data_IF_126760852108
#
_entry.id   IF_126760852108
#
_cell.length_a   1.000
_cell.length_b   1.000
_cell.length_c   1.000
_cell.angle_alpha   90.00
_cell.angle_beta   90.00
_cell.angle_gamma   90.00
#
_symmetry.space_group_name_H-M   'P 1'
#
loop_
_entity.id
_entity.type
_entity.pdbx_description
1 polymer ?
#
# COMPACT_ATOMS: atom_id res chain seq x y z
N UNK A 1 -6.89 -11.18 -30.80
CA UNK A 1 -7.40 -10.68 -29.78
C UNK A 1 -8.21 -9.79 -29.87
N UNK A 2 -8.15 -8.94 -30.72
CA UNK A 2 -9.04 -7.59 -31.35
C UNK A 2 -9.95 -8.07 -32.27
N UNK A 3 -9.05 -8.89 -33.58
CA UNK A 3 -9.70 -9.00 -34.43
C UNK A 3 -11.16 -9.85 -34.28
N UNK A 4 -10.19 -11.20 -33.13
CA UNK A 4 -11.88 -11.67 -32.32
C UNK A 4 -12.65 -11.64 -32.30
N UNK A 5 -12.48 -10.39 -30.95
CA UNK A 5 -13.42 -9.43 -30.70
C UNK A 5 -14.72 -8.91 -31.88
N UNK A 6 -13.93 -8.24 -32.78
CA UNK A 6 -14.89 -7.64 -33.63
C UNK A 6 -15.42 -8.65 -34.65
N UNK A 7 -14.81 -9.74 -34.59
CA UNK A 7 -15.54 -11.04 -35.00
C UNK A 7 -16.85 -11.40 -34.42
N UNK A 8 -16.84 -11.45 -33.57
CA UNK A 8 -18.00 -12.41 -32.10
C UNK A 8 -17.75 -13.31 -31.80
N UNK A 9 -16.09 -13.81 -31.95
CA UNK A 9 -15.71 -14.87 -31.48
C UNK A 9 -15.84 -15.26 -29.75
N UNK A 10 -16.76 -15.74 -29.29
CA UNK A 10 -16.75 -16.14 -27.76
C UNK A 10 -15.72 -15.96 -26.67
N UNK A 11 -16.07 -15.14 -25.69
CA UNK A 11 -14.67 -15.17 -25.02
C UNK A 11 -13.90 -16.05 -24.49
N UNK A 12 -14.16 -17.04 -24.35
CA UNK A 12 -13.47 -18.53 -23.71
C UNK A 12 -13.12 -19.39 -24.86
N UNK A 13 -13.57 -19.37 -26.18
CA UNK A 13 -12.76 -19.98 -27.41
C UNK A 13 -11.52 -18.87 -27.77
N UNK A 14 -11.70 -17.42 -27.33
CA UNK A 14 -10.51 -16.47 -27.60
C UNK A 14 -9.59 -16.65 -26.58
N UNK A 15 -9.97 -16.81 -25.50
CA UNK A 15 -9.13 -17.24 -23.99
C UNK A 15 -8.68 -18.47 -24.54
N UNK A 16 -9.23 -20.03 -24.74
CA UNK A 16 -8.49 -20.61 -25.03
C UNK A 16 -7.23 -20.46 -26.36
N UNK A 17 -7.37 -19.79 -27.45
CA UNK A 17 -6.88 -19.69 -28.63
C UNK A 17 -5.69 -19.38 -28.30
N UNK A 18 -5.37 -17.98 -27.33
CA UNK A 18 -4.84 -17.09 -26.70
C UNK A 18 -3.88 -17.52 -25.54
N UNK A 19 -4.07 -19.06 -25.44
CA UNK A 19 -3.94 -20.06 -24.44
C UNK A 19 -3.43 -18.81 -22.86
N UNK A 20 -4.88 -18.18 -22.25
CA UNK A 20 -5.06 -17.85 -21.18
C UNK A 20 -6.46 -18.07 -20.72
N UNK A 21 -6.04 -17.38 -19.34
CA UNK A 21 -7.95 -17.89 -18.53
C UNK A 21 -8.34 -16.87 -19.40
N UNK A 22 -9.57 -16.74 -19.50
CA UNK A 22 -11.05 -16.17 -19.02
C UNK A 22 -10.96 -14.81 -18.64
N UNK A 23 -10.21 -14.57 -17.56
CA UNK A 23 -10.38 -13.42 -16.47
C UNK A 23 -9.20 -12.90 -17.39
N UNK A 24 -7.99 -13.25 -17.62
CA UNK A 24 -7.26 -12.69 -17.91
C UNK A 24 -7.22 -11.80 -19.27
N UNK A 25 -8.08 -12.28 -19.91
CA UNK A 25 -8.63 -11.60 -21.43
C UNK A 25 -9.48 -10.78 -21.01
N UNK A 26 -10.65 -10.85 -19.79
CA UNK A 26 -11.77 -10.03 -19.15
C UNK A 26 -10.60 -8.54 -18.73
N UNK A 27 -9.30 -8.90 -18.17
CA UNK A 27 -8.63 -7.86 -17.15
C UNK A 27 -8.09 -6.75 -18.74
N UNK A 28 -8.04 -7.78 -19.77
CA UNK A 28 -7.11 -7.01 -20.90
C UNK A 28 -8.05 -6.01 -21.56
N UNK A 29 -9.15 -6.76 -21.76
CA UNK A 29 -10.59 -6.01 -22.69
C UNK A 29 -10.96 -4.61 -21.53
N UNK A 30 -10.80 -4.96 -20.18
CA UNK A 30 -11.19 -3.94 -19.58
C UNK A 30 -9.97 -2.72 -19.42
N UNK A 31 -8.55 -3.36 -19.54
CA UNK A 31 -7.19 -2.34 -19.50
C UNK A 31 -7.50 -1.52 -21.46
N UNK A 32 -7.81 -1.83 -22.25
CA UNK A 32 -8.41 -1.04 -23.60
C UNK A 32 -9.63 0.18 -23.74
N UNK A 33 -10.31 -0.01 -22.31
CA UNK A 33 -11.66 0.85 -22.42
C UNK A 33 -10.59 2.59 -21.85
N UNK A 34 -11.83 3.48 -22.13
CA UNK A 34 -11.18 4.38 -21.51
C UNK A 34 -11.18 4.45 -20.29
N UNK A 35 -10.69 5.50 -19.74
CA UNK A 35 -10.27 5.63 -18.06
C UNK A 35 -11.74 5.94 -17.26
N UNK A 36 -12.26 6.55 -17.86
CA UNK A 36 -13.58 7.10 -17.00
C UNK A 36 -14.87 5.38 -17.24
N UNK A 37 -14.73 4.56 -18.79
CA UNK A 37 -15.78 3.28 -18.15
C UNK A 37 -14.54 2.49 -17.47
N UNK A 38 -13.35 2.36 -17.50
CA UNK A 38 -12.88 1.37 -16.84
C UNK A 38 -13.24 1.27 -15.24
N UNK A 39 -13.74 2.81 -14.99
CA UNK A 39 -14.10 2.62 -13.22
C UNK A 39 -15.21 2.19 -12.93
N UNK A 40 -16.41 2.20 -13.79
CA UNK A 40 -17.75 2.07 -13.96
C UNK A 40 -17.89 0.44 -14.11
N UNK A 41 -17.53 -0.21 -15.40
CA UNK A 41 -17.76 -1.53 -16.10
C UNK A 41 -16.96 -2.59 -15.26
N UNK A 42 -17.52 -3.57 -14.69
CA UNK A 42 -17.26 -4.74 -14.07
C UNK A 42 -16.15 -5.89 -14.69
N UNK A 43 -14.94 -6.07 -14.28
CA UNK A 43 -14.50 -7.06 -15.02
C UNK A 43 -15.03 -7.87 -15.86
N UNK A 44 -16.36 -8.90 -15.30
CA UNK A 44 -16.54 -9.38 -16.10
C UNK A 44 -17.64 -9.53 -17.59
N UNK A 45 -17.72 -8.25 -17.48
CA UNK A 45 -18.42 -7.41 -18.64
C UNK A 45 -17.98 -6.28 -19.54
N UNK A 46 -16.67 -6.36 -19.43
CA UNK A 46 -15.85 -5.50 -19.56
C UNK A 46 -14.98 -5.72 -21.30
N UNK A 47 -15.15 -7.35 -22.22
CA UNK A 47 -15.29 -7.83 -23.32
C UNK A 47 -16.42 -7.19 -23.82
N UNK A 48 -17.70 -7.14 -23.19
CA UNK A 48 -19.14 -6.78 -24.16
C UNK A 48 -19.22 -5.40 -24.08
N UNK A 49 -18.66 -4.77 -23.17
CA UNK A 49 -18.88 -3.33 -23.60
C UNK A 49 -17.84 -2.72 -24.42
N UNK A 50 -16.49 -3.63 -24.37
CA UNK A 50 -15.38 -3.45 -25.61
C UNK A 50 -15.54 -3.46 -27.14
N UNK A 51 -17.27 -4.78 -27.25
CA UNK A 51 -17.04 -5.21 -28.87
C UNK A 51 -18.23 -3.88 -29.10
N UNK A 52 -18.72 -3.49 -28.00
CA UNK A 52 -19.70 -2.38 -28.17
C UNK A 52 -19.39 -1.01 -28.77
N UNK A 53 -18.08 -0.96 -28.09
CA UNK A 53 -17.33 0.25 -28.50
C UNK A 53 -16.71 0.25 -30.11
N UNK A 54 -16.05 -1.10 -29.93
CA UNK A 54 -15.75 -1.04 -31.32
C UNK A 54 -16.85 -1.51 -32.61
N UNK A 55 -17.73 -1.76 -32.39
CA UNK A 55 -18.89 -1.89 -33.50
C UNK A 55 -19.48 -0.94 -33.67
N UNK A 56 -19.54 0.10 -32.78
CA UNK A 56 -20.06 1.73 -32.52
C UNK A 56 -19.27 2.88 -33.12
N UNK A 57 -18.26 2.39 -32.85
CA UNK A 57 -17.29 3.50 -32.68
C UNK A 57 -16.14 3.39 -33.50
N UNK A 58 -15.86 2.95 -35.25
CA UNK A 58 -14.84 2.69 -36.03
C UNK A 58 -13.30 3.86 -35.70
N UNK A 59 -13.07 4.79 -34.73
CA UNK A 59 -12.34 5.68 -34.48
C UNK A 59 -11.75 5.06 -33.36
N UNK A 60 -12.46 4.13 -32.62
CA UNK A 60 -12.09 3.71 -31.29
C UNK A 60 -11.14 2.55 -31.14
N UNK A 61 -9.83 3.49 -30.63
CA UNK A 61 -8.36 3.24 -30.86
C UNK A 61 -8.40 2.63 -29.20
N UNK A 62 -8.53 1.13 -29.49
CA UNK A 62 -8.47 0.49 -28.23
C UNK A 62 -6.99 -0.60 -27.68
N UNK A 63 -5.99 0.26 -29.01
CA UNK A 63 -4.52 0.24 -28.85
C UNK A 63 -3.95 1.30 -27.82
N UNK A 64 -4.39 2.21 -28.47
CA UNK A 64 -3.80 3.78 -27.82
C UNK A 64 -4.35 3.62 -26.17
N UNK A 65 -5.56 3.57 -26.02
CA UNK A 65 -6.46 3.02 -24.49
C UNK A 65 -5.23 1.96 -23.38
N UNK A 66 -5.20 1.14 -24.29
CA UNK A 66 -4.23 0.08 -23.91
C UNK A 66 -2.88 0.47 -23.27
N UNK A 67 -2.15 1.18 -24.15
CA UNK A 67 -1.14 1.73 -24.29
C UNK A 67 -0.99 2.25 -23.20
N UNK A 68 -2.04 3.69 -22.99
CA UNK A 68 -2.54 5.06 -22.16
C UNK A 68 -2.14 4.10 -20.72
N UNK A 69 -3.01 3.08 -20.55
CA UNK A 69 -3.83 2.21 -19.20
C UNK A 69 -2.75 1.44 -19.20
N UNK A 70 -1.65 0.87 -20.22
CA UNK A 70 -0.19 0.07 -19.64
C UNK A 70 1.27 1.03 -19.29
N UNK A 71 1.26 2.39 -19.69
CA UNK A 71 2.01 3.03 -19.54
C UNK A 71 2.30 2.91 -18.06
N UNK A 72 3.80 2.07 -17.86
CA UNK A 72 4.54 1.60 -16.78
C UNK A 72 4.50 3.44 -15.91
N UNK A 73 3.40 3.77 -15.01
CA UNK A 73 3.62 5.19 -13.85
C UNK A 73 5.10 5.21 -13.60
N UNK A 74 5.55 4.30 -13.38
CA UNK A 74 7.24 4.27 -13.31
C UNK A 74 8.02 3.93 -14.05
N UNK A 75 8.81 4.77 -14.67
CA UNK A 75 10.45 4.42 -15.60
C UNK A 75 11.64 4.35 -14.95
N UNK A 76 12.13 3.72 -15.61
CA UNK A 76 14.04 4.30 -15.04
C UNK A 76 14.18 5.81 -15.03
N UNK A 77 13.72 6.38 -16.00
CA UNK A 77 13.88 7.87 -16.22
C UNK A 77 13.30 8.40 -14.62
N UNK A 78 12.07 8.54 -14.44
CA UNK A 78 11.02 8.77 -13.51
C UNK A 78 11.90 8.10 -12.11
N UNK A 79 12.16 7.19 -12.02
CA UNK A 79 13.39 6.62 -11.12
C UNK A 79 14.44 6.92 -10.43
N UNK A 80 15.14 8.29 -11.35
CA UNK A 80 16.60 8.21 -11.76
C UNK A 80 16.04 9.74 -10.64
N UNK A 81 14.90 10.25 -12.00
CA UNK A 81 14.39 11.56 -11.14
C UNK A 81 14.29 11.99 -9.37
N UNK A 82 13.40 10.60 -9.21
CA UNK A 82 13.34 10.59 -7.80
C UNK A 82 13.97 10.41 -6.63
N UNK A 83 15.12 9.30 -7.86
CA UNK A 83 16.75 8.94 -6.38
C UNK A 83 17.28 10.53 -6.60
N UNK A 84 17.65 11.55 -7.65
CA UNK A 84 18.33 12.43 -7.46
C UNK A 84 17.85 13.53 -6.56
N UNK A 85 16.40 13.78 -6.52
CA UNK A 85 15.77 14.66 -6.03
C UNK A 85 16.05 14.12 -4.34
N UNK A 86 15.36 12.88 -4.32
CA UNK A 86 15.55 12.35 -2.86
C UNK A 86 17.20 12.82 -2.36
N UNK A 87 17.94 12.90 -3.12
CA UNK A 87 19.47 13.35 -2.34
C UNK A 87 19.66 14.35 -2.37
N UNK A 88 19.16 15.38 -3.44
CA UNK A 88 19.66 16.38 -3.48
C UNK A 88 18.27 17.50 -2.51
N UNK A 89 17.58 17.04 -1.57
CA UNK A 89 16.29 17.34 -1.24
C UNK A 89 15.62 18.50 -1.71
N UNK A 90 15.02 18.10 -3.27
CA UNK A 90 14.25 18.94 -3.72
C UNK A 90 12.58 19.04 -3.69
N UNK A 91 12.34 20.13 -3.48
CA UNK A 91 11.14 20.11 -3.30
C UNK A 91 9.96 19.32 -3.60
N UNK A 92 8.98 18.56 -3.20
CA UNK A 92 7.71 17.96 -3.51
C UNK A 92 7.08 18.16 -4.65
N UNK A 93 6.95 19.36 -4.31
CA UNK A 93 6.28 20.35 -6.39
C UNK A 93 7.41 20.08 -7.21
N UNK A 94 8.21 20.35 -6.98
CA UNK A 94 9.00 20.39 -8.07
C UNK A 94 9.22 18.58 -9.08
N UNK A 95 9.56 17.53 -7.92
CA UNK A 95 8.99 16.15 -8.37
C UNK A 95 7.68 16.08 -8.78
N UNK A 96 6.59 16.20 -7.98
CA UNK A 96 5.77 16.50 -8.98
C UNK A 96 5.23 16.89 -9.97
N UNK A 97 5.78 17.83 -10.74
CA UNK A 97 5.76 18.50 -11.98
C UNK A 97 6.70 17.64 -13.32
N UNK A 98 7.60 17.45 -12.55
CA UNK A 98 8.85 16.95 -13.72
C UNK A 98 8.38 15.23 -13.97
N UNK A 99 8.05 14.82 -12.97
CA UNK A 99 7.37 13.04 -13.24
C UNK A 99 6.14 12.85 -13.64
N UNK A 100 5.63 14.34 -13.67
CA UNK A 100 3.72 14.08 -13.67
C UNK A 100 3.14 12.85 -13.25
N UNK A 101 3.23 13.25 -11.48
CA UNK A 101 2.46 12.22 -10.75
C UNK A 101 2.47 12.51 -9.55
N UNK A 102 1.46 12.26 -8.41
CA UNK A 102 0.85 12.82 -7.82
C UNK A 102 1.75 12.62 -6.29
N UNK A 103 1.73 13.59 -5.21
CA UNK A 103 2.69 13.20 -3.92
C UNK A 103 2.63 11.92 -3.60
N UNK A 104 1.76 11.12 -3.07
CA UNK A 104 1.07 10.04 -2.82
C UNK A 104 2.00 9.14 -3.50
N UNK A 105 2.27 9.32 -4.72
CA UNK A 105 3.06 8.48 -6.13
C UNK A 105 3.87 8.16 -5.40
N UNK A 106 5.04 9.72 -5.87
CA UNK A 106 5.81 10.11 -5.28
C UNK A 106 6.17 9.40 -4.00
N UNK A 107 5.81 9.64 -2.47
CA UNK A 107 5.41 9.27 -1.57
C UNK A 107 6.03 7.49 -1.53
N UNK A 108 4.82 6.90 -2.03
CA UNK A 108 4.87 4.80 -2.03
C UNK A 108 6.25 4.70 -3.25
N UNK A 109 6.58 5.26 -4.10
CA UNK A 109 7.82 4.85 -5.14
C UNK A 109 9.04 5.16 -4.00
N UNK A 110 9.33 6.47 -3.40
CA UNK A 110 10.47 6.39 -2.48
C UNK A 110 10.45 5.80 -1.62
N UNK A 111 9.53 4.76 -1.04
CA UNK A 111 9.54 3.76 0.06
C UNK A 111 10.01 2.80 -0.56
N UNK A 112 8.96 2.13 -2.16
CA UNK A 112 9.54 0.75 -2.96
C UNK A 112 10.61 0.65 -3.26
N UNK A 113 11.60 2.63 -3.15
CA UNK A 113 12.81 2.11 -3.47
C UNK A 113 14.13 2.11 -2.44
N UNK A 114 13.62 1.98 -1.22
CA UNK A 114 14.30 2.17 -0.34
C UNK A 114 14.47 3.57 0.08
N UNK A 115 13.96 4.49 -0.48
CA UNK A 115 14.90 5.35 -0.17
C UNK A 115 14.37 6.54 1.24
N UNK A 116 13.15 6.15 1.83
CA UNK A 116 12.50 6.43 2.87
C UNK A 116 11.63 5.26 3.62
N UNK A 117 11.71 5.30 5.21
CA UNK A 117 11.26 3.97 5.47
C UNK A 117 9.71 4.42 6.12
N UNK A 118 9.10 5.43 5.53
CA UNK A 118 7.73 5.46 5.05
C UNK A 118 7.21 7.05 4.68
N UNK A 119 5.58 7.62 4.58
CA UNK A 119 5.14 8.60 4.39
C UNK A 119 5.71 9.85 5.21
N UNK A 120 5.94 9.58 6.12
CA UNK A 120 6.01 10.47 7.17
C UNK A 120 7.59 11.15 6.42
N UNK A 121 8.35 10.27 6.77
CA UNK A 121 10.30 10.32 6.41
C UNK A 121 10.07 11.25 5.03
N UNK A 122 9.32 10.61 3.66
CA UNK A 122 8.92 11.05 2.88
C UNK A 122 8.83 12.87 2.75
N UNK A 123 7.66 13.43 3.49
CA UNK A 123 6.99 14.54 3.78
C UNK A 123 7.68 15.80 4.50
N UNK A 124 8.59 14.84 5.23
CA UNK A 124 9.56 15.73 6.53
C UNK A 124 10.99 16.33 5.22
N UNK A 125 11.01 14.99 4.53
CA UNK A 125 12.69 15.27 3.58
C UNK A 125 12.35 16.12 2.30
N UNK A 126 11.39 15.98 1.79
CA UNK A 126 10.60 16.53 0.40
C UNK A 126 9.78 18.10 0.43
N UNK A 127 9.38 17.84 1.80
CA UNK A 127 7.96 19.13 2.03
C UNK A 127 6.49 18.01 1.31
N UNK A 128 5.35 18.80 1.35
CA UNK A 128 4.29 18.47 0.90
C UNK A 128 3.49 19.80 0.86
N UNK A 129 2.44 19.93 -0.06
CA UNK A 129 1.36 20.66 -0.34
C UNK A 129 0.60 20.73 1.03
N UNK A 130 0.14 21.58 2.24
CA UNK A 130 -0.64 21.74 3.26
C UNK A 130 -2.17 21.61 3.10
N UNK A 131 -2.91 20.62 3.34
CA UNK A 131 -4.09 20.44 3.26
C UNK A 131 -4.13 18.89 2.04
N UNK A 132 -3.35 18.64 1.29
CA UNK A 132 -3.13 17.84 0.07
C UNK A 132 -2.98 16.18 1.17
N UNK A 133 -3.16 15.57 -0.12
CA UNK A 133 -3.43 14.17 0.19
C UNK A 133 -2.20 13.46 1.23
N UNK A 134 -1.21 13.78 1.25
CA UNK A 134 -0.15 13.59 1.54
C UNK A 134 0.16 13.86 2.75
N UNK A 135 -0.17 15.15 3.11
CA UNK A 135 -0.34 15.89 4.23
C UNK A 135 -1.48 15.34 5.43
N UNK A 136 -2.36 14.75 4.72
CA UNK A 136 -3.94 14.52 5.42
C UNK A 136 -3.01 12.78 5.82
N UNK A 137 -2.53 12.16 4.98
CA UNK A 137 -2.12 11.13 5.54
C UNK A 137 -0.73 10.96 6.51
N UNK A 138 0.08 12.17 6.45
CA UNK A 138 1.03 12.05 7.34
C UNK A 138 0.16 12.34 8.98
N UNK A 139 -0.75 13.43 8.89
CA UNK A 139 -1.78 13.43 10.24
C UNK A 139 -2.42 12.90 10.65
N UNK A 140 -3.05 11.62 9.84
CA UNK A 140 -3.65 10.16 10.80
C UNK A 140 -2.89 9.55 10.94
N UNK A 141 -1.58 9.81 10.19
CA UNK A 141 -0.48 8.86 10.63
C UNK A 141 0.22 9.24 12.43
N UNK A 142 0.24 10.76 12.22
CA UNK A 142 0.75 11.17 13.46
C UNK A 142 0.02 11.00 14.61
N UNK A 143 -1.27 10.83 14.52
CA UNK A 143 -2.62 10.90 15.28
C UNK A 143 -2.55 9.25 15.67
N UNK A 144 -2.21 8.55 14.83
CA UNK A 144 -2.88 7.03 14.94
C UNK A 144 -1.60 6.71 15.91
N UNK A 145 -0.24 7.30 16.00
CA UNK A 145 1.05 6.87 16.39
C UNK A 145 0.60 7.81 18.05
N UNK A 146 0.08 9.14 17.90
CA UNK A 146 -0.12 9.50 19.49
C UNK A 146 -1.14 8.64 20.10
N UNK A 147 -1.93 7.88 19.63
CA UNK A 147 -3.17 7.56 20.10
C UNK A 147 -2.50 6.17 20.45
N UNK A 148 -1.57 5.82 20.09
CA UNK A 148 -0.76 4.06 20.44
C UNK A 148 -0.33 3.81 21.89
N UNK A 149 -0.94 2.93 22.32
CA UNK A 149 -0.40 2.64 23.55
C UNK A 149 0.54 1.31 23.49
N UNK A 150 1.59 1.04 24.32
CA UNK A 150 2.31 -0.27 24.74
C UNK A 150 1.63 -1.26 25.88
N UNK A 151 1.55 -2.44 25.24
CA UNK A 151 0.78 -3.26 26.30
C UNK A 151 1.71 -4.26 26.87
N UNK A 152 1.94 -4.83 27.69
CA UNK A 152 2.70 -5.68 28.60
C UNK A 152 1.88 -6.73 28.94
N UNK A 153 1.84 -7.97 28.23
CA UNK A 153 0.74 -8.98 28.90
C UNK A 153 2.46 -10.08 29.68
N UNK A 154 2.38 -10.34 30.46
CA UNK A 154 2.92 -11.28 31.48
C UNK A 154 2.20 -12.45 32.01
N UNK A 155 2.93 -13.42 31.53
CA UNK A 155 2.40 -14.96 31.75
C UNK A 155 3.01 -15.51 32.74
N UNK A 156 2.84 -16.32 33.89
CA UNK A 156 3.52 -17.44 34.71
C UNK A 156 4.17 -16.70 35.88
N UNK A 157 3.44 -15.51 36.44
CA UNK A 157 2.84 -14.73 37.56
C UNK A 157 2.84 -15.50 38.67
N UNK A 158 2.77 -15.62 39.86
CA UNK A 158 2.14 -16.46 41.53
C UNK A 158 0.74 -15.84 41.33
N UNK A 159 0.47 -14.45 41.00
CA UNK A 159 -0.88 -14.36 41.13
C UNK A 159 -2.02 -14.25 39.79
N UNK A 160 -0.98 -14.51 38.58
CA UNK A 160 -1.93 -15.50 37.48
C UNK A 160 -1.09 -14.57 36.56
N UNK A 161 -2.21 -13.87 35.62
CA UNK A 161 -1.87 -13.06 34.24
C UNK A 161 -1.55 -11.81 34.25
N UNK A 162 -0.58 -10.86 33.90
CA UNK A 162 -0.53 -9.56 34.32
C UNK A 162 -0.66 -9.30 32.83
N UNK A 163 -1.73 -7.91 32.82
CA UNK A 163 -1.70 -6.81 31.54
C UNK A 163 -1.47 -5.43 32.31
N UNK A 164 -0.71 -5.25 31.60
CA UNK A 164 -0.70 -3.37 31.86
C UNK A 164 -0.29 -2.59 30.68
N UNK A 165 -0.76 -1.31 30.26
CA UNK A 165 -0.57 -0.19 29.64
C UNK A 165 0.00 1.06 29.70
N UNK A 166 1.05 1.27 29.01
CA UNK A 166 1.98 1.95 29.21
C UNK A 166 2.44 2.88 28.07
N UNK A 167 2.87 4.21 28.37
CA UNK A 167 3.07 5.09 26.99
C UNK A 167 4.17 5.04 25.95
N UNK A 168 5.06 4.14 26.41
CA UNK A 168 6.23 4.01 25.96
C UNK A 168 7.28 2.64 26.18
N UNK A 169 7.43 2.44 24.85
CA UNK A 169 7.87 0.65 24.86
C UNK A 169 8.65 0.94 26.28
N UNK A 170 9.67 1.88 26.55
CA UNK A 170 10.64 1.75 27.64
C UNK A 170 9.77 1.56 29.02
N UNK A 171 8.92 2.53 29.01
CA UNK A 171 8.04 1.68 30.25
C UNK A 171 7.43 0.95 30.27
N UNK A 172 7.09 0.45 29.26
CA UNK A 172 6.36 -1.31 29.65
C UNK A 172 7.61 -2.24 30.13
N UNK A 173 9.10 -2.25 29.36
CA UNK A 173 10.17 -2.78 30.07
C UNK A 173 10.34 -2.32 31.40
N UNK A 174 10.54 -1.39 31.73
CA UNK A 174 10.70 -1.04 33.31
C UNK A 174 9.74 -1.14 34.27
N UNK A 175 8.22 -1.50 33.98
CA UNK A 175 7.48 -2.25 34.50
C UNK A 175 7.63 -3.29 34.45
N UNK A 176 7.92 -4.00 33.32
CA UNK A 176 8.37 -5.59 33.65
C UNK A 176 9.81 -6.05 34.15
N UNK A 177 10.77 -5.53 34.65
CA UNK A 177 11.70 -5.37 35.14
C UNK A 177 11.05 -5.25 36.47
N UNK A 178 10.10 -4.48 37.02
CA UNK A 178 9.69 -4.41 38.05
C UNK A 178 9.14 -5.76 38.72
N UNK A 179 8.07 -6.14 37.99
CA UNK A 179 7.39 -7.11 37.91
C UNK A 179 7.41 -8.96 38.00
N UNK A 180 8.59 -8.45 37.07
CA UNK A 180 9.75 -9.67 36.71
C UNK A 180 10.27 -9.79 37.80
N UNK A 181 9.62 -11.23 38.93
CA UNK A 181 11.11 -11.66 40.79
C UNK A 181 12.34 -11.61 40.24
N UNK A 182 13.11 -11.13 40.53
CA UNK A 182 14.51 -11.17 41.06
C UNK A 182 15.00 -13.07 40.83
N UNK A 183 13.68 -13.81 41.57
CA UNK A 183 14.39 -14.90 41.86
C UNK A 183 13.16 -15.87 41.17
N UNK A 184 12.94 -16.14 39.57
CA UNK A 184 12.71 -17.67 39.04
C UNK A 184 13.04 -18.47 39.90
N UNK A 185 12.67 -18.71 40.80
CA UNK A 185 12.84 -20.34 41.96
C UNK A 185 11.91 -20.89 41.69
N UNK A 186 11.94 -22.50 40.74
CA UNK A 186 11.55 -23.07 39.94
C UNK A 186 10.12 -23.01 38.82
N UNK A 187 10.92 -23.33 37.92
CA UNK A 187 10.51 -24.58 36.77
C UNK A 187 9.35 -23.47 36.09
N UNK A 188 8.89 -22.65 36.29
CA UNK A 188 7.79 -22.03 35.58
C UNK A 188 8.54 -21.09 34.28
N UNK A 189 8.00 -21.17 33.36
CA UNK A 189 8.52 -20.10 32.33
C UNK A 189 7.44 -19.05 32.20
N UNK A 190 8.12 -17.85 32.97
CA UNK A 190 8.12 -16.74 33.08
C UNK A 190 7.77 -16.47 31.34
N UNK A 191 6.58 -15.81 31.03
CA UNK A 191 6.78 -15.46 29.42
C UNK A 191 6.41 -14.11 29.52
N UNK A 192 7.33 -13.20 28.55
CA UNK A 192 6.46 -11.78 28.60
C UNK A 192 6.24 -11.23 27.14
N UNK A 193 5.60 -10.34 26.98
CA UNK A 193 4.86 -9.91 25.36
C UNK A 193 4.65 -8.08 25.24
N UNK A 194 5.53 -7.43 24.66
CA UNK A 194 5.31 -6.17 24.74
C UNK A 194 4.75 -5.91 23.20
N UNK A 195 3.29 -5.15 23.00
CA UNK A 195 2.86 -5.28 21.88
C UNK A 195 2.50 -3.54 21.97
N UNK A 196 2.64 -2.89 20.57
CA UNK A 196 1.84 -1.45 20.50
C UNK A 196 0.93 -1.88 20.29
N UNK A 197 -0.16 -1.23 20.59
CA UNK A 197 -1.75 -0.90 19.87
C UNK A 197 -2.12 0.39 19.76
N UNK A 198 -2.77 0.65 18.36
CA UNK A 198 -3.11 2.25 18.01
C UNK A 198 -4.75 1.68 18.58
N UNK A 199 -5.43 2.71 18.64
CA UNK A 199 -6.94 2.54 18.92
C UNK A 199 -7.69 2.40 17.41
N UNK A 200 -8.24 1.17 17.16
CA UNK A 200 -9.03 1.14 16.24
C UNK A 200 -8.14 -0.26 15.39
N UNK A 201 -6.98 -0.67 15.41
CA UNK A 201 -5.94 -1.34 14.59
C UNK A 201 -5.92 -2.34 15.23
N UNK A 202 -6.20 -3.64 14.82
CA UNK A 202 -5.81 -5.29 15.16
C UNK A 202 -4.38 -5.28 15.09
N UNK A 203 -3.15 -4.52 14.50
CA UNK A 203 -1.93 -5.26 14.37
C UNK A 203 -1.34 -3.55 15.13
N UNK A 204 0.57 -4.26 15.23
CA UNK A 204 1.60 -3.36 16.24
C UNK A 204 2.43 -4.20 16.09
N UNK A 205 3.61 -3.70 16.27
CA UNK A 205 4.82 -4.64 16.83
C UNK A 205 4.80 -5.28 17.70
N UNK A 206 5.19 -6.41 17.94
CA UNK A 206 5.02 -7.68 19.18
C UNK A 206 6.16 -7.94 19.55
N UNK A 207 6.91 -7.87 20.41
CA UNK A 207 8.46 -8.22 20.62
C UNK A 207 7.81 -9.32 22.05
N UNK A 208 8.93 -10.21 22.52
CA UNK A 208 8.79 -11.02 23.52
C UNK A 208 10.12 -10.82 24.22
N UNK A 209 10.01 -10.81 25.79
CA UNK A 209 10.88 -10.33 26.77
C UNK A 209 11.51 -12.07 27.31
N UNK A 210 12.27 -12.06 27.22
CA UNK A 210 13.31 -12.75 28.24
C UNK A 210 13.67 -12.29 29.36
#
# INVERSE_FOLDING_TARGET
>A
MLDGLRNGVPLDDLAQTLQRRTSAVQARCKKMLPPELQARVLRAEADLVLREKLATDPEFDAAANLDANLVRKWTAERDEILTQGWKYRRPMADLVAEADVTEIDIAGRCIRLGLAADSLAVAERLGCAPGGALDLRCRMMRDRAAASVWVLVVDGLPDGRHVSLHATRDDAHDHFAMIAPATAVDGDILSATVAQRALGSPGGPVENLD
#
